data_IF_237041937772
#
_entry.id   IF_237041937772
#
_cell.length_a   1.000
_cell.length_b   1.000
_cell.length_c   1.000
_cell.angle_alpha   90.00
_cell.angle_beta   90.00
_cell.angle_gamma   90.00
#
_symmetry.space_group_name_H-M   'P 1'
#
loop_
_entity.id
_entity.type
_entity.pdbx_description
1 polymer ?
#
# COMPACT_ATOMS: atom_id res chain seq x y z
N UNK A 1 -25.13 28.87 19.22
CA UNK A 1 -24.47 28.95 18.09
C UNK A 1 -23.47 27.84 18.00
N UNK A 2 -23.13 26.86 17.34
CA UNK A 2 -21.92 26.54 16.96
C UNK A 2 -20.95 27.08 16.14
N UNK A 3 -19.82 26.87 16.33
CA UNK A 3 -18.46 27.32 15.48
C UNK A 3 -17.60 26.40 15.31
N UNK A 4 -18.01 25.21 14.40
CA UNK A 4 -16.92 23.79 13.94
C UNK A 4 -16.22 24.91 12.25
N UNK A 5 -15.06 25.28 13.30
CA UNK A 5 -14.31 25.39 11.92
C UNK A 5 -13.39 23.87 11.08
N UNK A 6 -13.90 23.34 10.04
CA UNK A 6 -13.00 22.47 9.54
C UNK A 6 -12.08 23.04 8.12
N UNK A 7 -11.06 23.31 8.57
CA UNK A 7 -9.70 23.17 7.45
C UNK A 7 -9.55 22.58 6.41
N UNK A 8 -10.27 22.74 5.28
CA UNK A 8 -10.12 22.05 4.05
C UNK A 8 -8.37 22.24 3.72
N UNK A 9 -7.94 20.90 4.03
CA UNK A 9 -6.31 20.76 3.19
C UNK A 9 -6.88 21.01 1.59
N UNK A 10 -6.22 21.45 1.13
CA UNK A 10 -5.94 21.47 -0.63
C UNK A 10 -5.03 20.40 -0.64
N UNK A 11 -5.45 19.47 -1.31
CA UNK A 11 -4.76 17.85 -1.87
C UNK A 11 -4.70 18.57 -3.24
N UNK A 12 -3.25 19.39 -3.33
CA UNK A 12 -2.39 19.83 -5.08
C UNK A 12 -1.64 18.85 -5.56
N UNK A 13 -2.79 18.05 -6.35
CA UNK A 13 -2.57 16.46 -7.25
C UNK A 13 -1.02 17.17 -7.97
N UNK A 14 0.19 17.01 -7.86
CA UNK A 14 0.81 17.38 -8.69
C UNK A 14 0.70 16.62 -9.59
N UNK A 15 0.33 16.52 -11.12
CA UNK A 15 0.52 16.03 -11.87
C UNK A 15 1.53 15.58 -12.46
N UNK A 16 2.30 14.96 -12.46
CA UNK A 16 3.63 14.60 -13.16
C UNK A 16 3.15 13.87 -14.50
N UNK A 17 3.98 15.27 -15.64
CA UNK A 17 3.72 15.18 -17.04
C UNK A 17 4.84 13.79 -17.41
N UNK A 18 4.25 12.44 -16.91
CA UNK A 18 5.11 11.27 -17.58
C UNK A 18 5.06 11.79 -19.06
N UNK A 19 6.05 11.63 -19.79
CA UNK A 19 5.65 11.37 -21.45
C UNK A 19 5.50 10.22 -21.58
N UNK A 20 4.41 9.91 -21.79
CA UNK A 20 3.97 8.25 -22.61
C UNK A 20 4.90 7.49 -23.23
N UNK A 21 6.06 6.14 -22.95
CA UNK A 21 6.61 5.83 -23.51
C UNK A 21 6.07 4.43 -24.38
N UNK A 22 6.05 4.73 -25.33
CA UNK A 22 5.73 4.31 -26.53
C UNK A 22 6.88 3.10 -27.04
N UNK A 23 8.16 3.61 -26.72
CA UNK A 23 9.16 3.40 -27.76
C UNK A 23 9.82 2.07 -27.47
N UNK A 24 9.86 1.96 -25.90
CA UNK A 24 10.89 0.85 -25.11
C UNK A 24 9.65 0.46 -23.98
N UNK A 25 9.59 -0.89 -24.14
CA UNK A 25 8.53 -1.38 -22.79
C UNK A 25 8.46 -3.17 -23.23
N UNK A 26 8.04 -3.72 -22.00
CA UNK A 26 7.64 -5.52 -22.46
C UNK A 26 6.77 -5.78 -23.33
N UNK A 27 6.59 -5.21 -24.58
CA UNK A 27 5.93 -5.39 -25.44
C UNK A 27 6.06 -5.60 -27.03
N UNK A 28 5.67 -6.94 -27.29
CA UNK A 28 5.57 -7.10 -28.92
C UNK A 28 4.79 -6.19 -29.42
N UNK A 29 5.04 -5.45 -31.08
CA UNK A 29 4.38 -4.49 -31.80
C UNK A 29 3.74 -5.18 -33.07
N UNK A 30 3.16 -4.48 -33.22
CA UNK A 30 2.37 -4.93 -35.10
C UNK A 30 1.97 -3.70 -35.10
N UNK A 31 2.29 -2.80 -36.42
CA UNK A 31 1.71 -1.94 -36.81
C UNK A 31 0.61 -2.38 -38.04
N UNK A 32 -0.47 -0.88 -38.19
CA UNK A 32 -1.25 -1.58 -39.04
C UNK A 32 -1.25 0.34 -39.77
N UNK A 33 -1.99 0.47 -40.52
CA UNK A 33 -1.89 1.69 -41.26
C UNK A 33 -0.44 1.95 -42.69
N UNK A 34 -0.15 3.44 -42.78
CA UNK A 34 1.01 3.73 -43.62
C UNK A 34 2.31 3.89 -42.38
N UNK A 35 3.68 3.71 -42.90
CA UNK A 35 4.50 3.20 -41.93
C UNK A 35 4.47 4.46 -41.56
N UNK A 36 5.05 4.92 -39.84
CA UNK A 36 5.21 6.69 -39.77
C UNK A 36 6.00 6.94 -40.30
N UNK A 37 7.12 7.26 -41.28
CA UNK A 37 8.16 7.30 -42.10
C UNK A 37 7.50 8.06 -42.99
N UNK A 38 6.51 7.53 -44.13
CA UNK A 38 5.79 8.08 -45.21
C UNK A 38 4.55 8.54 -44.65
N UNK A 39 4.18 9.30 -43.35
CA UNK A 39 3.26 10.12 -43.01
C UNK A 39 3.63 11.59 -42.39
N UNK A 40 4.59 12.38 -43.46
CA UNK A 40 5.54 13.81 -42.61
C UNK A 40 4.04 14.45 -42.57
N UNK A 41 3.94 15.10 -41.66
CA UNK A 41 2.42 16.30 -41.18
C UNK A 41 1.61 15.74 -40.27
N UNK A 42 1.66 14.18 -39.90
CA UNK A 42 0.72 13.89 -38.92
C UNK A 42 1.02 14.28 -37.68
N UNK A 43 -0.42 14.57 -37.01
CA UNK A 43 0.11 14.54 -35.01
C UNK A 43 0.39 12.91 -34.59
N UNK A 44 2.02 12.73 -34.33
CA UNK A 44 2.03 11.44 -33.75
C UNK A 44 1.72 11.56 -31.88
N UNK A 45 1.42 10.26 -31.61
CA UNK A 45 0.42 10.09 -30.26
C UNK A 45 1.15 9.00 -30.07
N UNK A 46 1.15 8.66 -28.58
CA UNK A 46 1.15 7.41 -28.02
C UNK A 46 0.66 7.57 -26.34
N UNK A 47 -0.50 6.73 -26.57
CA UNK A 47 -1.25 6.13 -25.56
C UNK A 47 -0.47 5.47 -24.75
N UNK A 48 -0.14 5.50 -23.60
CA UNK A 48 0.53 4.60 -22.69
C UNK A 48 0.28 5.12 -21.10
N UNK A 49 0.40 3.86 -20.22
CA UNK A 49 0.73 4.37 -19.03
C UNK A 49 1.12 2.53 -18.32
N UNK A 50 2.17 1.66 -19.15
CA UNK A 50 2.47 0.74 -18.80
C UNK A 50 3.31 1.32 -17.17
N UNK A 51 4.37 2.31 -17.56
CA UNK A 51 5.27 2.40 -16.63
C UNK A 51 4.88 2.57 -15.28
N UNK A 52 2.95 2.40 -14.85
CA UNK A 52 2.71 2.97 -14.11
C UNK A 52 1.63 1.60 -13.73
N UNK A 53 2.02 0.42 -14.25
CA UNK A 53 1.68 -0.49 -14.88
C UNK A 53 -0.03 -0.75 -14.98
N UNK A 54 -0.66 0.51 -15.32
CA UNK A 54 -1.92 0.58 -16.18
C UNK A 54 -2.03 -0.01 -17.49
N UNK A 55 -3.16 -0.95 -17.63
CA UNK A 55 -3.31 -1.23 -18.81
C UNK A 55 -4.37 -0.43 -20.06
N UNK A 56 -4.40 -0.69 -21.18
CA UNK A 56 -5.66 0.13 -22.18
C UNK A 56 -6.48 -1.41 -22.03
N UNK A 57 -7.70 -0.86 -21.80
CA UNK A 57 -9.20 -1.92 -21.26
C UNK A 57 -10.37 -1.56 -22.27
N UNK A 58 -10.48 -0.61 -22.92
CA UNK A 58 -11.47 -0.01 -23.81
C UNK A 58 -10.57 0.85 -25.46
N UNK A 59 -11.95 0.41 -26.12
CA UNK A 59 -11.19 1.45 -27.47
C UNK A 59 -12.56 2.16 -27.78
N UNK A 60 -12.89 3.43 -28.45
CA UNK A 60 -13.79 3.96 -29.21
C UNK A 60 -13.30 4.12 -30.43
N UNK A 61 -14.14 3.75 -31.62
CA UNK A 61 -13.68 4.37 -33.20
C UNK A 61 -14.98 5.12 -33.60
N UNK A 62 -14.13 6.48 -34.11
CA UNK A 62 -15.49 7.03 -35.24
C UNK A 62 -14.65 6.90 -36.43
N UNK A 63 -15.61 6.18 -37.11
CA UNK A 63 -14.98 5.82 -38.70
C UNK A 63 -16.37 6.46 -39.73
N UNK A 64 -15.37 6.86 -40.98
CA UNK A 64 -16.53 6.59 -41.89
C UNK A 64 -16.12 5.39 -43.10
N UNK A 65 -16.80 5.91 -44.58
CA UNK A 65 -16.93 4.86 -45.26
C UNK A 65 -15.94 4.12 -45.87
N UNK A 66 -14.45 5.30 -45.76
CA UNK A 66 -13.57 4.15 -46.07
C UNK A 66 -12.21 3.82 -45.15
N UNK A 67 -12.14 5.29 -43.87
CA UNK A 67 -11.31 4.93 -43.39
C UNK A 67 -11.51 5.39 -41.30
N UNK A 68 -10.44 4.86 -40.66
CA UNK A 68 -10.96 5.50 -39.31
C UNK A 68 -11.03 6.85 -39.14
N UNK A 69 -11.56 7.65 -38.67
CA UNK A 69 -11.28 9.08 -38.79
C UNK A 69 -11.10 9.27 -37.36
N UNK A 70 -11.00 9.14 -35.77
CA UNK A 70 -10.60 9.26 -34.69
C UNK A 70 -11.13 7.77 -33.82
N UNK A 71 -9.60 7.92 -32.67
CA UNK A 71 -10.05 6.45 -31.85
C UNK A 71 -9.57 7.57 -30.50
N UNK A 72 -9.84 6.84 -29.26
CA UNK A 72 -9.55 7.23 -27.88
C UNK A 72 -9.78 5.83 -27.54
N UNK A 73 -8.80 5.52 -26.27
CA UNK A 73 -8.91 4.22 -25.67
C UNK A 73 -8.80 4.84 -24.12
N UNK A 74 -9.40 3.73 -23.22
CA UNK A 74 -9.59 3.41 -21.95
C UNK A 74 -9.00 2.62 -21.48
N UNK A 75 -8.23 3.49 -20.08
CA UNK A 75 -7.28 2.58 -19.25
C UNK A 75 -8.11 1.99 -18.55
N UNK A 76 -7.07 1.05 -17.59
CA UNK A 76 -7.97 0.15 -16.37
C UNK A 76 -7.99 1.21 -15.43
N UNK A 77 -9.23 0.86 -15.26
CA UNK A 77 -9.77 2.04 -13.54
C UNK A 77 -10.90 2.41 -14.34
N UNK A 78 -10.92 3.02 -15.61
CA UNK A 78 -11.90 3.52 -16.74
C UNK A 78 -11.88 4.70 -17.13
N UNK A 79 -10.88 5.32 -16.80
CA UNK A 79 -10.79 6.71 -17.62
C UNK A 79 -10.37 6.87 -19.43
N UNK A 80 -10.85 7.54 -19.87
CA UNK A 80 -10.79 7.48 -20.92
C UNK A 80 -9.47 8.11 -21.65
N UNK A 81 -8.64 8.13 -22.72
CA UNK A 81 -7.23 9.15 -22.62
C UNK A 81 -8.15 10.45 -23.96
N UNK A 82 -6.79 10.96 -24.03
CA UNK A 82 -6.93 11.42 -25.33
C UNK A 82 -7.55 10.97 -27.00
N UNK A 83 -8.33 11.94 -27.49
CA UNK A 83 -9.16 11.73 -28.64
C UNK A 83 -7.71 12.09 -29.65
N UNK A 84 -7.85 10.89 -30.79
CA UNK A 84 -6.72 11.12 -31.67
C UNK A 84 -7.22 11.23 -33.26
N UNK A 85 -7.28 12.40 -33.96
CA UNK A 85 -7.85 12.20 -35.48
C UNK A 85 -9.15 13.57 -35.09
N UNK A 86 -9.78 13.58 -36.30
CA UNK A 86 -10.97 14.38 -36.12
C UNK A 86 -12.51 13.76 -36.66
N UNK A 87 -12.80 14.14 -35.60
CA UNK A 87 -14.42 13.37 -35.91
C UNK A 87 -15.07 14.44 -37.21
N UNK A 88 -15.63 13.42 -37.92
CA UNK A 88 -16.83 14.07 -38.68
C UNK A 88 -17.86 14.76 -38.24
N UNK A 89 -19.02 15.53 -38.42
CA UNK A 89 -19.53 16.11 -37.89
C UNK A 89 -20.52 15.92 -36.68
N UNK A 90 -20.72 16.64 -35.47
CA UNK A 90 -20.99 16.47 -33.78
C UNK A 90 -21.75 15.27 -33.73
N UNK A 91 -22.86 14.80 -35.01
CA UNK A 91 -23.68 13.50 -34.14
C UNK A 91 -23.19 12.35 -34.40
N UNK A 92 -21.68 11.69 -35.02
CA UNK A 92 -21.19 10.76 -35.61
C UNK A 92 -20.93 10.04 -34.15
N UNK A 93 -21.68 8.93 -33.43
CA UNK A 93 -21.44 8.09 -31.86
C UNK A 93 -20.40 6.99 -32.46
N UNK A 94 -19.69 7.03 -31.47
CA UNK A 94 -18.41 6.63 -31.67
C UNK A 94 -18.79 5.05 -31.73
N UNK A 95 -18.67 3.40 -32.45
CA UNK A 95 -18.78 2.22 -31.99
C UNK A 95 -17.37 2.32 -30.89
N UNK A 96 -18.18 1.64 -29.88
CA UNK A 96 -17.15 1.59 -28.64
C UNK A 96 -17.39 -0.24 -28.37
N UNK A 97 -16.20 -0.27 -27.54
CA UNK A 97 -15.98 -1.67 -26.78
C UNK A 97 -14.81 -1.41 -25.83
N UNK A 98 -15.52 -2.31 -24.63
CA UNK A 98 -14.34 -2.19 -23.39
C UNK A 98 -14.46 -3.92 -23.34
N UNK A 99 -13.47 -4.13 -22.18
CA UNK A 99 -12.87 -5.50 -21.65
C UNK A 99 -12.41 -5.11 -20.17
N UNK A 100 -12.71 -6.52 -19.56
CA UNK A 100 -12.11 -6.55 -18.25
C UNK A 100 -10.31 -7.00 -18.39
N UNK A 101 -9.91 -6.02 -17.31
CA UNK A 101 -8.33 -6.21 -16.96
C UNK A 101 -7.99 -7.62 -17.19
N UNK A 102 -8.39 -8.72 -16.99
CA UNK A 102 -8.41 -10.06 -16.72
C UNK A 102 -8.69 -10.29 -18.28
N UNK A 103 -9.41 -10.30 -19.03
CA UNK A 103 -9.64 -10.33 -20.16
C UNK A 103 -8.64 -10.90 -21.07
N UNK A 104 -8.58 -11.61 -22.15
CA UNK A 104 -7.82 -11.66 -23.02
C UNK A 104 -8.20 -11.29 -24.87
N UNK A 105 -7.71 -10.33 -24.99
CA UNK A 105 -7.99 -9.69 -26.20
C UNK A 105 -7.02 -9.79 -27.62
N UNK A 106 -7.28 -10.27 -29.00
CA UNK A 106 -7.05 -9.97 -30.08
C UNK A 106 -7.22 -9.03 -30.77
N UNK A 107 -6.42 -8.59 -31.94
CA UNK A 107 -6.48 -7.59 -32.92
C UNK A 107 -6.42 -7.82 -34.30
N UNK A 108 -7.58 -7.89 -35.17
CA UNK A 108 -7.17 -7.93 -36.58
C UNK A 108 -7.33 -6.39 -37.07
N UNK A 109 -6.68 -5.84 -37.99
CA UNK A 109 -6.26 -4.78 -38.80
C UNK A 109 -6.66 -4.64 -40.20
N UNK A 110 -7.04 -3.47 -41.08
CA UNK A 110 -7.27 -3.37 -42.47
C UNK A 110 -6.78 -1.85 -42.55
N UNK A 111 -6.09 -2.10 -43.72
CA UNK A 111 -5.63 -0.76 -44.48
C UNK A 111 -7.07 -0.38 -45.19
N UNK A 112 -7.51 0.92 -45.19
CA UNK A 112 -8.46 1.85 -46.15
C UNK A 112 -8.00 1.16 -47.91
N UNK A 113 -9.05 1.34 -48.68
CA UNK A 113 -9.28 1.21 -49.93
C UNK A 113 -9.60 2.38 -50.78
N UNK A 114 -9.03 3.46 -51.35
CA UNK A 114 -10.06 4.64 -51.67
C UNK A 114 -10.89 3.72 -53.11
N UNK A 115 -11.74 4.74 -53.40
CA UNK A 115 -12.03 4.55 -55.23
C UNK A 115 -11.63 4.87 -55.86
N UNK A 116 -10.79 5.84 -56.26
CA UNK A 116 -10.10 6.46 -57.10
C UNK A 116 -8.57 6.83 -57.57
N UNK A 117 -8.61 4.67 -56.73
CA UNK A 117 -6.76 5.17 -57.58
C UNK A 117 -5.81 5.49 -56.20
N UNK A 118 -6.12 6.61 -55.64
CA UNK A 118 -5.32 7.38 -54.63
C UNK A 118 -4.72 5.92 -53.77
N UNK A 119 -3.19 6.71 -53.40
CA UNK A 119 -2.46 5.89 -52.15
C UNK A 119 -3.33 5.37 -51.24
N UNK A 120 -3.14 4.39 -50.37
CA UNK A 120 -3.62 3.71 -49.01
C UNK A 120 -2.59 4.78 -47.87
N UNK A 121 -3.47 5.64 -47.15
CA UNK A 121 -3.08 6.83 -46.74
C UNK A 121 -3.61 6.30 -44.93
N UNK A 122 -4.45 5.14 -44.72
CA UNK A 122 -5.36 5.44 -43.52
C UNK A 122 -5.51 3.91 -43.01
N UNK A 123 -5.93 4.11 -41.37
CA UNK A 123 -6.20 2.82 -40.93
C UNK A 123 -7.57 2.47 -41.49
N UNK A 124 -7.96 1.62 -42.31
CA UNK A 124 -9.54 1.34 -43.14
C UNK A 124 -10.62 0.89 -41.95
N UNK A 125 -10.47 -0.68 -41.10
CA UNK A 125 -10.93 -1.23 -39.76
C UNK A 125 -9.90 -1.73 -38.84
N UNK A 126 -10.77 -1.99 -37.82
CA UNK A 126 -10.34 -2.14 -36.59
C UNK A 126 -11.26 -3.61 -36.05
N UNK A 127 -11.09 -4.66 -35.76
CA UNK A 127 -11.50 -5.63 -35.03
C UNK A 127 -10.81 -6.11 -33.89
N UNK A 128 -11.76 -6.19 -33.08
CA UNK A 128 -10.83 -6.66 -31.48
C UNK A 128 -12.24 -7.93 -31.33
N UNK A 129 -11.00 -8.86 -31.14
CA UNK A 129 -11.88 -10.40 -30.88
C UNK A 129 -11.43 -10.71 -29.10
N UNK A 130 -12.29 -11.27 -28.85
CA UNK A 130 -12.15 -11.42 -27.44
C UNK A 130 -13.04 -12.90 -27.29
N UNK A 131 -12.49 -14.09 -26.37
CA UNK A 131 -12.86 -15.30 -26.40
C UNK A 131 -14.03 -15.48 -25.69
N UNK A 132 -15.19 -16.22 -26.25
CA UNK A 132 -16.43 -16.20 -26.01
C UNK A 132 -17.20 -15.01 -26.01
N UNK A 133 -17.08 -14.15 -26.97
CA UNK A 133 -17.55 -13.11 -27.15
C UNK A 133 -17.93 -12.86 -28.89
N UNK A 134 -18.74 -11.90 -28.91
CA UNK A 134 -18.63 -11.84 -31.06
C UNK A 134 -18.00 -10.29 -31.01
N UNK A 135 -17.32 -10.53 -31.94
CA UNK A 135 -16.26 -9.61 -32.63
C UNK A 135 -16.95 -8.51 -32.83
N UNK A 136 -16.08 -6.89 -31.65
CA UNK A 136 -16.23 -5.56 -32.41
C UNK A 136 -15.61 -5.40 -33.05
N UNK A 137 -16.36 -4.84 -34.40
CA UNK A 137 -15.42 -4.30 -35.87
C UNK A 137 -16.09 -2.73 -36.26
N UNK A 138 -15.57 -1.59 -36.24
CA UNK A 138 -15.34 -0.44 -36.45
C UNK A 138 -14.88 -0.35 -37.75
N UNK A 139 -14.55 0.71 -38.22
CA UNK A 139 -13.94 1.05 -39.36
C UNK A 139 -14.93 1.29 -40.93
N UNK A 140 -14.44 1.26 -42.11
CA UNK A 140 -15.17 1.93 -43.50
C UNK A 140 -15.06 0.36 -44.00
N UNK A 141 -15.98 0.15 -45.07
CA UNK A 141 -16.45 -1.07 -45.66
C UNK A 141 -15.66 -1.32 -47.06
N UNK A 142 -14.75 -0.52 -47.39
CA UNK A 142 -13.53 -0.47 -48.47
C UNK A 142 -12.75 -0.39 -47.53
N UNK A 143 -11.97 -1.89 -47.53
CA UNK A 143 -10.86 -2.49 -47.06
C UNK A 143 -10.07 -3.33 -47.80
N UNK A 144 -8.40 -2.99 -47.78
CA UNK A 144 -7.56 -4.01 -48.33
C UNK A 144 -6.85 -5.04 -47.65
N UNK A 145 -5.67 -5.43 -47.46
CA UNK A 145 -5.20 -6.90 -47.02
C UNK A 145 -5.70 -6.62 -45.71
N UNK A 146 -5.97 -7.45 -44.97
CA UNK A 146 -6.06 -8.02 -43.54
C UNK A 146 -4.16 -8.34 -43.10
N UNK A 147 -3.97 -7.38 -41.72
CA UNK A 147 -2.94 -7.21 -41.11
C UNK A 147 -3.23 -8.30 -40.03
N UNK A 148 -2.19 -8.66 -39.38
CA UNK A 148 -2.15 -9.63 -38.18
C UNK A 148 -1.28 -9.50 -37.56
N UNK A 149 -2.65 -9.17 -36.34
CA UNK A 149 -1.55 -8.74 -34.61
C UNK A 149 -1.02 -9.45 -33.64
N UNK A 150 -0.08 -9.67 -33.64
CA UNK A 150 1.03 -10.56 -32.15
C UNK A 150 0.05 -10.47 -30.95
N UNK A 151 -0.44 -11.02 -30.31
CA UNK A 151 -1.45 -10.80 -28.96
C UNK A 151 -0.57 -11.99 -28.00
N UNK A 152 -0.10 -12.25 -27.64
CA UNK A 152 0.78 -13.33 -27.46
C UNK A 152 0.16 -13.73 -25.60
N UNK A 153 0.04 -12.46 -25.07
CA UNK A 153 -0.28 -12.04 -23.90
C UNK A 153 -2.40 -12.01 -24.11
N UNK A 154 -1.97 -10.98 -24.98
CA UNK A 154 -3.87 -10.04 -25.09
C UNK A 154 -3.75 -8.96 -23.96
N UNK A 155 -2.80 -8.79 -23.28
CA UNK A 155 -2.74 -7.77 -22.77
C UNK A 155 -2.50 -6.31 -23.64
N UNK A 156 -2.83 -5.30 -23.78
CA UNK A 156 -2.74 -4.08 -24.53
C UNK A 156 -2.04 -2.96 -23.80
N UNK A 157 -0.53 -2.57 -23.88
CA UNK A 157 0.32 -1.99 -22.77
C UNK A 157 0.08 -0.71 -23.44
N UNK A 158 0.34 -0.12 -24.78
CA UNK A 158 0.44 1.00 -25.21
C UNK A 158 -0.42 0.95 -27.00
N UNK A 159 -0.89 2.12 -26.93
CA UNK A 159 -0.58 2.49 -28.55
C UNK A 159 0.08 3.30 -28.99
N UNK A 160 0.47 3.37 -30.18
CA UNK A 160 1.62 4.53 -31.12
C UNK A 160 0.37 4.79 -32.62
N UNK A 161 0.86 5.64 -32.91
CA UNK A 161 -0.06 6.32 -33.90
C UNK A 161 0.03 7.69 -34.11
N UNK A 162 -0.29 7.57 -35.70
CA UNK A 162 -0.13 9.11 -36.58
C UNK A 162 -1.76 9.65 -36.48
N UNK A 163 -2.28 10.59 -36.64
CA UNK A 163 -3.55 11.39 -36.89
C UNK A 163 -3.56 13.00 -37.16
N UNK A 164 -4.52 12.43 -38.14
CA UNK A 164 -4.84 14.42 -38.93
C UNK A 164 -6.39 14.04 -39.50
N UNK A 165 -6.85 14.50 -40.12
CA UNK A 165 -8.13 14.33 -40.49
C UNK A 165 -8.81 13.31 -40.62
N UNK A 166 -8.41 11.99 -40.13
CA UNK A 166 -8.24 10.65 -40.06
C UNK A 166 -6.92 9.74 -38.87
N UNK A 167 -7.31 8.89 -38.99
CA UNK A 167 -5.92 7.60 -38.22
C UNK A 167 -4.79 7.12 -39.55
N UNK A 168 -4.22 7.70 -40.04
CA UNK A 168 -3.05 7.21 -40.59
C UNK A 168 -2.34 5.85 -40.05
N UNK A 169 -2.34 5.96 -39.09
CA UNK A 169 -1.33 4.07 -38.44
C UNK A 169 -1.67 4.14 -37.06
N UNK A 170 -1.92 3.28 -36.75
CA UNK A 170 -1.76 2.71 -35.51
C UNK A 170 -0.69 1.36 -35.35
N UNK A 171 -0.01 1.77 -34.36
CA UNK A 171 0.88 0.38 -33.26
C UNK A 171 0.31 -0.20 -32.20
N UNK A 172 -0.07 -1.21 -31.96
CA UNK A 172 -1.00 -1.75 -31.01
C UNK A 172 0.79 -2.63 -30.40
N UNK A 173 0.74 -2.50 -28.89
CA UNK A 173 1.79 -2.89 -28.21
C UNK A 173 1.30 -3.89 -27.20
N UNK A 174 1.44 -5.17 -27.59
CA UNK A 174 0.89 -5.95 -26.13
C UNK A 174 1.77 -6.89 -25.80
N UNK A 175 1.63 -7.13 -24.50
CA UNK A 175 2.76 -7.35 -23.41
C UNK A 175 3.23 -8.98 -23.63
N UNK A 176 4.40 -9.25 -24.08
CA UNK A 176 4.80 -9.98 -24.62
C UNK A 176 4.72 -11.50 -23.96
N UNK A 177 4.38 -11.82 -23.06
CA UNK A 177 4.12 -12.75 -22.62
C UNK A 177 3.44 -12.77 -21.21
N UNK A 178 2.41 -13.63 -20.65
CA UNK A 178 1.81 -13.82 -19.35
C UNK A 178 2.49 -13.67 -18.22
N UNK A 179 2.23 -12.76 -17.23
CA UNK A 179 3.00 -12.26 -16.31
C UNK A 179 2.90 -13.48 -14.95
N UNK A 180 3.32 -14.03 -14.75
CA UNK A 180 3.05 -15.25 -13.47
C UNK A 180 4.47 -15.13 -12.08
N UNK A 181 4.91 -13.61 -11.53
CA UNK A 181 4.89 -13.30 -10.28
C UNK A 181 5.50 -11.58 -10.42
N UNK A 182 4.91 -10.84 -9.47
CA UNK A 182 5.02 -9.16 -9.00
C UNK A 182 5.56 -9.31 -7.91
N UNK A 183 6.50 -8.56 -7.61
CA UNK A 183 7.18 -8.44 -6.34
C UNK A 183 7.40 -7.28 -6.50
N UNK A 184 7.21 -6.72 -5.48
CA UNK A 184 7.56 -4.81 -4.92
C UNK A 184 9.10 -5.14 -4.67
N UNK A 185 10.31 -4.86 -5.14
CA UNK A 185 11.81 -4.93 -4.65
C UNK A 185 12.23 -3.38 -4.48
N UNK A 186 11.42 -2.54 -4.31
CA UNK A 186 11.62 -1.22 -3.76
C UNK A 186 10.67 -0.41 -3.13
N UNK A 187 10.69 0.67 -1.76
CA UNK A 187 9.72 1.29 -1.28
C UNK A 187 10.86 2.53 -0.81
N UNK A 188 10.12 4.21 -1.18
CA UNK A 188 10.80 4.95 -0.79
C UNK A 188 9.40 5.68 -0.20
N UNK A 189 9.79 6.31 1.30
CA UNK A 189 9.31 7.03 2.32
C UNK A 189 8.81 8.47 1.71
N UNK A 190 7.66 9.16 1.91
CA UNK A 190 7.89 10.83 1.01
C UNK A 190 8.08 11.00 2.70
N UNK A 191 8.06 10.58 4.19
CA UNK A 191 8.59 11.42 4.82
C UNK A 191 9.72 11.10 5.42
N UNK A 192 10.77 11.94 5.79
CA UNK A 192 11.86 11.94 5.95
C UNK A 192 12.26 11.12 7.28
N UNK A 193 12.81 10.00 7.09
CA UNK A 193 12.70 9.31 9.09
C UNK A 193 13.79 10.09 9.74
N UNK A 194 14.87 10.51 9.50
CA UNK A 194 15.80 11.27 10.34
C UNK A 194 15.05 12.00 11.17
N UNK A 195 13.97 13.37 9.87
CA UNK A 195 13.18 14.33 10.40
C UNK A 195 12.33 13.60 11.09
N UNK A 196 11.97 12.72 11.62
CA UNK A 196 10.83 12.29 11.83
C UNK A 196 11.12 11.01 13.39
N UNK A 197 12.36 10.80 13.46
CA UNK A 197 12.92 10.74 14.70
C UNK A 197 13.81 11.82 15.46
N UNK A 198 14.29 13.35 14.77
CA UNK A 198 14.76 13.95 15.43
C UNK A 198 13.33 15.16 16.08
N UNK A 199 12.49 14.76 15.81
CA UNK A 199 11.17 15.39 15.99
C UNK A 199 10.33 14.04 16.87
N UNK A 200 10.93 13.08 17.61
CA UNK A 200 10.01 12.07 18.32
C UNK A 200 8.46 12.19 17.68
N UNK A 201 7.99 12.39 16.40
CA UNK A 201 7.08 12.32 15.91
C UNK A 201 6.04 10.98 16.14
N UNK A 202 5.07 10.82 16.57
CA UNK A 202 4.23 9.56 16.73
C UNK A 202 4.67 8.81 17.58
N UNK A 203 5.57 9.12 19.05
CA UNK A 203 5.94 8.80 19.79
C UNK A 203 5.16 8.94 21.09
N UNK A 204 3.97 8.48 21.77
CA UNK A 204 3.22 8.40 22.71
C UNK A 204 3.63 7.39 23.98
N UNK A 205 3.17 8.15 25.24
CA UNK A 205 3.53 6.85 26.38
C UNK A 205 2.07 6.22 26.43
N UNK A 206 1.84 4.76 26.77
CA UNK A 206 1.21 3.70 26.54
C UNK A 206 0.85 2.87 27.89
N UNK A 207 0.04 2.76 28.62
CA UNK A 207 -0.67 2.02 29.54
C UNK A 207 -0.56 0.91 28.82
N UNK A 208 0.40 0.12 29.34
CA UNK A 208 0.47 -1.69 29.14
C UNK A 208 -0.41 -2.54 30.04
N UNK A 209 -0.67 -2.20 30.89
CA UNK A 209 -1.94 -2.98 32.15
C UNK A 209 -1.49 -2.17 33.69
N UNK A 210 -2.07 -2.81 34.64
CA UNK A 210 -1.90 -2.31 35.91
C UNK A 210 -2.80 -3.41 36.40
N UNK A 211 -2.11 -3.65 38.43
CA UNK A 211 -2.53 -4.91 39.06
C UNK A 211 -2.21 -4.45 39.71
N UNK A 212 -2.93 -4.78 41.40
CA UNK A 212 -3.21 -3.71 42.61
C UNK A 212 -2.81 -5.49 43.89
N UNK A 213 -1.72 -5.65 44.29
CA UNK A 213 -1.77 -6.69 45.21
C UNK A 213 -2.01 -6.05 46.91
N UNK A 214 -2.91 -6.53 47.66
CA UNK A 214 -3.45 -6.17 48.69
C UNK A 214 -2.52 -6.67 50.32
N UNK A 215 -2.50 -6.44 50.98
CA UNK A 215 -2.19 -6.99 52.24
C UNK A 215 -3.44 -6.57 53.31
N UNK A 216 -4.11 -7.39 53.41
CA UNK A 216 -5.10 -7.31 54.40
C UNK A 216 -5.24 -7.51 55.70
N UNK A 217 -4.21 -8.21 56.21
CA UNK A 217 -3.42 -7.97 57.62
C UNK A 217 -3.72 -7.03 58.33
N UNK A 218 -4.23 -6.86 59.53
CA UNK A 218 -5.06 -6.18 60.45
C UNK A 218 -2.95 -4.89 60.68
N UNK A 219 -3.49 -3.89 61.33
CA UNK A 219 -2.65 -2.85 61.73
C UNK A 219 -1.51 -3.83 62.93
N UNK A 220 0.08 -4.03 62.61
CA UNK A 220 0.70 -4.68 63.49
C UNK A 220 0.85 -6.43 62.86
N UNK A 221 -0.01 -6.21 61.90
CA UNK A 221 0.28 -7.77 61.14
C UNK A 221 1.34 -8.08 60.10
N UNK A 222 1.57 -9.05 59.84
CA UNK A 222 2.82 -9.04 58.29
C UNK A 222 2.61 -8.27 57.62
N UNK A 223 4.03 -8.04 56.67
CA UNK A 223 3.85 -7.51 55.77
C UNK A 223 3.48 -8.60 54.52
N UNK A 224 3.28 -8.67 53.65
CA UNK A 224 2.85 -9.21 52.42
C UNK A 224 4.23 -9.15 51.46
N UNK A 225 4.46 -10.26 50.53
CA UNK A 225 5.13 -10.12 49.36
C UNK A 225 4.43 -10.44 48.28
N UNK A 226 5.03 -10.24 46.83
CA UNK A 226 4.35 -11.11 46.05
C UNK A 226 5.71 -11.10 44.78
N UNK A 227 5.67 -12.20 44.34
CA UNK A 227 6.49 -12.36 43.22
C UNK A 227 5.57 -13.05 41.69
N UNK A 228 5.42 -12.39 40.65
CA UNK A 228 4.73 -12.50 39.94
C UNK A 228 5.47 -12.00 38.34
N UNK A 229 5.57 -12.64 37.87
CA UNK A 229 5.53 -12.33 36.32
C UNK A 229 4.09 -12.49 35.21
N UNK A 230 3.88 -10.96 35.01
CA UNK A 230 2.66 -10.94 34.12
C UNK A 230 2.96 -10.70 32.82
N UNK A 231 2.24 -11.50 31.76
CA UNK A 231 2.89 -11.40 30.67
C UNK A 231 1.89 -10.57 30.08
N UNK A 232 2.42 -9.56 29.76
CA UNK A 232 1.76 -8.17 28.87
C UNK A 232 1.80 -8.75 27.24
N UNK A 233 0.64 -8.95 26.60
CA UNK A 233 1.11 -8.97 24.52
C UNK A 233 0.40 -7.82 23.99
N UNK A 234 1.27 -7.55 23.57
CA UNK A 234 0.50 -6.20 22.70
C UNK A 234 1.09 -6.45 20.61
N UNK A 235 -0.21 -6.22 20.16
CA UNK A 235 0.12 -6.24 18.68
C UNK A 235 0.98 -5.16 17.95
N UNK A 236 1.81 -5.64 16.95
CA UNK A 236 2.85 -4.47 16.06
C UNK A 236 2.14 -4.95 14.97
N UNK A 237 1.71 -3.67 14.43
CA UNK A 237 1.27 -3.91 13.18
C UNK A 237 1.80 -3.01 12.12
N UNK A 238 2.23 -3.62 11.27
CA UNK A 238 2.59 -3.10 9.84
C UNK A 238 1.58 -3.41 8.08
N UNK A 239 1.03 -2.07 7.85
CA UNK A 239 0.22 -2.17 6.74
C UNK A 239 0.42 -1.53 5.97
N UNK A 240 0.65 -1.63 4.43
CA UNK A 240 1.03 -1.43 3.08
C UNK A 240 -0.64 -1.26 2.78
N UNK A 241 -1.18 0.11 1.89
CA UNK A 241 -1.78 -0.14 1.05
C UNK A 241 -1.33 0.71 -0.38
N UNK A 242 -2.15 -0.35 -1.05
CA UNK A 242 -1.99 -0.25 -3.04
C UNK A 242 -2.68 0.94 -3.19
N UNK A 243 -2.29 1.89 -4.32
CA UNK A 243 -3.12 3.04 -4.45
C UNK A 243 -3.97 2.52 -5.62
N UNK A 244 -2.90 1.79 -6.48
CA UNK A 244 -3.02 1.08 -7.90
C UNK A 244 -3.06 -0.52 -7.57
N UNK A 245 -4.55 -0.81 -8.40
CA UNK A 245 -5.31 -2.23 -8.32
C UNK A 245 -5.12 -2.94 -9.58
N UNK A 246 -5.11 -2.22 -10.40
CA UNK A 246 -5.07 -2.25 -11.96
C UNK A 246 -3.65 -2.61 -12.69
N UNK A 247 -2.68 -3.65 -11.91
CA UNK A 247 -1.59 -3.93 -12.14
C UNK A 247 -1.43 -5.29 -13.48
N UNK A 248 -1.02 -4.68 -14.74
CA UNK A 248 -1.07 -5.37 -16.15
C UNK A 248 -2.23 -6.39 -16.52
N UNK A 249 -3.33 -6.16 -15.90
CA UNK A 249 -4.31 -7.15 -15.77
C UNK A 249 -4.45 -8.59 -15.42
N UNK A 250 -3.60 -8.56 -14.18
CA UNK A 250 -3.64 -9.53 -13.73
C UNK A 250 -4.24 -9.96 -11.77
N UNK A 251 -4.97 -10.69 -11.20
CA UNK A 251 -5.31 -10.92 -9.84
C UNK A 251 -3.99 -11.23 -9.21
N UNK A 252 -2.67 -11.14 -9.90
CA UNK A 252 -1.33 -11.36 -8.50
C UNK A 252 -1.60 -10.38 -7.60
N UNK A 253 -1.80 -11.37 -5.88
CA UNK A 253 -0.93 -10.10 -5.12
C UNK A 253 0.18 -10.17 -5.29
N UNK A 254 0.25 -8.85 -4.93
CA UNK A 254 1.84 -7.96 -4.85
C UNK A 254 2.99 -8.98 -3.26
N UNK A 255 3.74 -9.49 -3.72
CA UNK A 255 4.63 -9.94 -2.75
C UNK A 255 5.84 -8.96 -2.57
N UNK A 256 5.59 -8.83 -1.04
CA UNK A 256 6.84 -8.00 -0.86
C UNK A 256 8.02 -8.57 -0.35
N UNK A 257 8.98 -8.19 -1.48
CA UNK A 257 10.41 -8.50 -1.84
C UNK A 257 11.19 -8.85 -0.38
N UNK A 258 11.43 -10.06 0.23
CA UNK A 258 12.24 -10.19 1.47
C UNK A 258 13.19 -9.37 2.10
N UNK A 259 13.85 -8.25 1.68
CA UNK A 259 14.86 -7.13 1.50
C UNK A 259 14.26 -5.70 2.05
N UNK A 260 12.54 -5.65 1.78
CA UNK A 260 12.08 -4.30 1.50
C UNK A 260 12.01 -3.60 3.28
N UNK A 261 12.92 -2.66 3.86
CA UNK A 261 13.16 -1.81 4.77
C UNK A 261 11.79 -0.84 5.18
N UNK A 262 11.04 -1.37 6.55
CA UNK A 262 10.01 -0.30 6.52
C UNK A 262 10.29 0.20 7.90
N UNK A 263 9.62 1.42 7.97
CA UNK A 263 9.77 2.23 9.29
C UNK A 263 9.27 1.38 10.33
N UNK A 264 9.79 0.84 11.89
CA UNK A 264 9.38 0.41 12.81
C UNK A 264 10.16 1.27 14.34
N UNK A 265 9.78 1.50 14.76
CA UNK A 265 10.07 1.93 16.40
C UNK A 265 10.87 0.45 16.83
N UNK A 266 12.11 1.40 17.73
CA UNK A 266 12.60 0.38 18.17
C UNK A 266 13.61 1.08 19.11
N UNK A 267 14.58 0.04 20.61
CA UNK A 267 15.27 0.74 20.93
C UNK A 267 16.59 0.77 20.24
N UNK A 268 17.25 2.11 20.15
CA UNK A 268 18.46 2.47 19.60
C UNK A 268 19.83 2.16 20.44
N UNK A 269 20.87 1.09 20.25
CA UNK A 269 21.47 0.60 20.74
C UNK A 269 23.04 1.33 21.05
N UNK A 270 22.75 2.65 20.57
CA UNK A 270 24.01 3.90 20.44
C UNK A 270 24.49 4.12 21.80
N UNK A 271 25.98 3.83 22.07
CA UNK A 271 26.79 3.67 23.66
C UNK A 271 26.13 4.54 23.64
N UNK A 272 25.60 4.81 24.98
CA UNK A 272 25.57 5.94 26.49
C UNK A 272 24.06 6.32 26.62
N UNK A 273 23.24 6.81 25.31
CA UNK A 273 22.00 7.20 25.87
C UNK A 273 20.91 6.39 25.01
N UNK A 274 19.87 5.72 26.01
CA UNK A 274 18.94 4.91 25.47
C UNK A 274 17.74 5.75 24.66
N UNK A 275 17.96 5.90 23.41
CA UNK A 275 17.38 6.93 22.62
C UNK A 275 16.33 5.97 22.11
N UNK A 276 14.89 6.41 21.50
CA UNK A 276 13.76 5.52 20.96
C UNK A 276 13.98 6.43 19.66
N UNK A 277 14.07 5.25 18.52
CA UNK A 277 13.90 5.49 17.14
C UNK A 277 13.35 5.06 16.09
N UNK A 278 12.66 5.27 14.86
CA UNK A 278 12.33 4.18 13.90
C UNK A 278 13.74 4.11 13.32
N UNK A 279 13.58 2.46 12.96
CA UNK A 279 14.79 1.63 11.93
C UNK A 279 14.30 0.92 11.37
N UNK A 280 14.83 0.36 10.07
CA UNK A 280 14.07 0.00 8.61
C UNK A 280 14.12 -1.54 9.64
N UNK A 281 12.72 -2.26 9.18
CA UNK A 281 12.38 -3.45 9.93
C UNK A 281 12.37 -4.42 8.22
N UNK A 282 12.88 -5.79 8.06
CA UNK A 282 11.83 -6.71 6.97
C UNK A 282 10.51 -6.72 7.17
N UNK A 283 9.67 -6.50 5.61
CA UNK A 283 8.25 -6.81 5.57
C UNK A 283 8.13 -7.62 4.56
N UNK A 284 7.23 -9.25 4.19
CA UNK A 284 7.45 -9.94 3.37
C UNK A 284 5.86 -10.31 2.80
N UNK A 285 5.07 -9.43 3.17
CA UNK A 285 3.77 -9.36 2.69
C UNK A 285 2.99 -7.74 2.87
N UNK A 286 2.25 -7.16 2.27
CA UNK A 286 1.65 -6.17 2.46
C UNK A 286 0.61 -5.47 3.58
N UNK A 287 0.87 -6.74 4.20
CA UNK A 287 -0.27 -6.55 5.82
C UNK A 287 0.63 -7.58 6.47
N UNK A 288 0.78 -7.00 7.65
CA UNK A 288 1.75 -8.40 8.65
C UNK A 288 1.79 -7.70 10.07
N UNK A 289 0.40 -8.36 10.65
CA UNK A 289 0.06 -8.02 12.03
C UNK A 289 0.98 -9.00 13.27
N UNK A 290 1.83 -8.30 13.18
CA UNK A 290 2.75 -9.64 14.59
C UNK A 290 2.45 -9.11 16.02
N UNK A 291 2.37 -10.22 16.79
CA UNK A 291 2.09 -9.83 18.04
C UNK A 291 3.57 -9.42 18.91
N UNK A 292 4.02 -8.49 20.09
CA UNK A 292 5.53 -8.61 20.69
C UNK A 292 4.73 -9.42 22.01
N UNK A 293 5.16 -9.82 22.93
CA UNK A 293 5.16 -10.40 24.18
C UNK A 293 6.03 -9.84 25.24
N UNK A 294 5.20 -9.05 25.17
CA UNK A 294 6.66 -8.37 26.38
C UNK A 294 5.96 -8.71 28.53
N UNK A 295 7.47 -9.35 28.83
CA UNK A 295 7.02 -10.02 30.05
C UNK A 295 7.86 -9.08 31.36
N UNK A 296 6.82 -8.71 32.18
CA UNK A 296 7.39 -7.68 33.26
C UNK A 296 7.03 -8.49 34.45
N UNK A 297 8.14 -8.06 35.21
CA UNK A 297 8.21 -9.30 36.81
C UNK A 297 8.08 -8.05 37.55
N UNK A 298 7.10 -8.01 38.12
CA UNK A 298 6.76 -7.51 39.50
C UNK A 298 7.20 -7.94 40.77
N UNK A 299 8.56 -7.59 41.48
CA UNK A 299 8.49 -8.62 42.47
C UNK A 299 8.62 -7.51 43.56
N UNK A 300 8.19 -7.41 45.24
CA UNK A 300 7.99 -6.76 46.28
C UNK A 300 8.16 -8.12 47.02
N UNK A 301 9.03 -7.31 48.10
CA UNK A 301 9.55 -8.16 49.34
C UNK A 301 10.58 -9.31 49.03
N UNK A 302 10.80 -10.12 50.05
CA UNK A 302 12.02 -10.92 49.90
C UNK A 302 13.40 -10.43 50.78
N UNK A 303 14.38 -9.64 50.31
CA UNK A 303 15.30 -8.64 51.49
C UNK A 303 15.16 -7.38 51.29
N UNK A 304 13.88 -6.73 50.27
CA UNK A 304 13.30 -5.41 50.50
C UNK A 304 12.20 -5.25 51.14
N UNK A 305 11.73 -4.24 51.40
CA UNK A 305 10.19 -3.80 52.44
C UNK A 305 9.01 -4.44 51.63
N UNK A 306 8.21 -5.38 51.96
CA UNK A 306 7.42 -5.87 51.67
C UNK A 306 6.10 -4.68 51.92
N UNK A 307 4.78 -4.93 50.94
CA UNK A 307 3.84 -4.14 51.75
C UNK A 307 3.29 -4.44 52.63
N UNK A 308 3.62 -3.20 53.64
CA UNK A 308 2.84 -3.22 55.07
C UNK A 308 0.97 -3.89 54.96
N UNK A 309 0.62 -3.85 56.21
CA UNK A 309 -0.50 -4.40 56.75
C UNK A 309 -1.62 -3.34 56.23
N UNK A 310 -2.79 -3.16 55.86
CA UNK A 310 -3.84 -2.28 55.67
C UNK A 310 -3.15 -1.55 54.74
N UNK A 311 -2.29 -1.87 53.83
CA UNK A 311 -2.11 -1.14 52.07
C UNK A 311 -2.47 -1.92 51.07
N UNK A 312 -1.94 -1.12 50.05
CA UNK A 312 -1.49 -2.45 48.70
C UNK A 312 -0.64 -1.62 48.04
N UNK A 313 0.27 -2.61 47.36
CA UNK A 313 0.86 -2.07 46.09
C UNK A 313 0.21 -2.12 44.56
N UNK A 314 0.31 -0.86 43.78
CA UNK A 314 -0.30 -0.43 42.55
C UNK A 314 1.18 -0.51 41.60
N UNK A 315 0.83 -1.74 41.10
CA UNK A 315 1.81 -2.20 40.07
C UNK A 315 1.46 -1.55 38.44
N UNK A 316 2.06 -0.93 37.90
CA UNK A 316 1.75 -0.26 36.39
C UNK A 316 2.93 -0.77 35.69
N UNK A 317 2.33 -1.06 34.41
CA UNK A 317 3.37 -1.48 32.88
C UNK A 317 3.30 -0.12 32.09
N UNK A 318 4.06 0.51 31.62
CA UNK A 318 3.69 1.30 30.38
C UNK A 318 5.39 1.23 30.19
N UNK A 319 4.80 1.62 28.55
CA UNK A 319 5.60 1.40 26.86
C UNK A 319 5.98 3.11 26.45
N UNK A 320 6.26 3.01 25.42
CA UNK A 320 6.72 4.23 24.62
C UNK A 320 6.05 3.31 23.12
N UNK A 321 5.08 3.63 22.91
CA UNK A 321 3.75 3.30 21.60
C UNK A 321 4.38 4.33 20.78
N UNK A 322 4.87 3.97 19.09
CA UNK A 322 5.33 4.53 17.96
C UNK A 322 4.34 4.57 17.13
N UNK A 323 4.10 5.12 16.29
CA UNK A 323 3.21 5.15 15.10
C UNK A 323 3.90 6.00 13.81
N UNK A 324 4.12 5.05 13.01
CA UNK A 324 4.54 5.97 11.31
C UNK A 324 3.50 5.82 10.53
N UNK A 325 3.60 7.23 10.23
CA UNK A 325 2.28 6.91 9.07
C UNK A 325 3.10 7.77 7.90
N UNK A 326 2.83 7.45 6.74
CA UNK A 326 3.64 8.08 5.46
C UNK A 326 3.25 7.50 4.01
N UNK A 327 2.88 8.52 3.09
CA UNK A 327 2.89 7.90 1.64
C UNK A 327 4.26 7.45 1.34
N UNK A 328 4.36 6.63 0.18
CA UNK A 328 5.27 5.81 -0.44
C UNK A 328 5.39 5.89 -2.08
N UNK A 329 6.42 5.48 -2.55
CA UNK A 329 6.85 5.05 -3.89
C UNK A 329 7.60 3.83 -3.76
N UNK A 330 6.79 3.17 -4.85
CA UNK A 330 7.23 1.99 -4.80
C UNK A 330 7.46 1.08 -6.27
N UNK A 331 8.82 0.27 -6.42
CA UNK A 331 9.17 -0.26 -7.26
C UNK A 331 8.65 -1.54 -7.74
N UNK A 332 7.97 -1.80 -8.56
CA UNK A 332 7.33 -3.31 -8.78
C UNK A 332 8.33 -3.64 -10.26
N UNK A 333 8.69 -4.94 -9.45
CA UNK A 333 9.23 -6.26 -10.65
C UNK A 333 8.11 -6.75 -11.12
N UNK A 334 8.06 -7.27 -12.55
CA UNK A 334 7.09 -8.35 -12.66
C UNK A 334 7.95 -9.38 -13.84
N UNK A 335 7.74 -10.52 -13.36
CA UNK A 335 8.57 -12.06 -14.35
C UNK A 335 7.14 -12.30 -15.05
N UNK A 336 7.80 -12.23 -16.49
CA UNK A 336 6.74 -13.34 -17.49
C UNK A 336 7.06 -14.55 -17.47
N UNK A 337 6.45 -15.64 -18.45
CA UNK A 337 6.33 -16.82 -18.63
C UNK A 337 7.30 -16.89 -19.20
N UNK A 338 7.95 -16.30 -20.69
CA UNK A 338 9.21 -15.99 -20.92
C UNK A 338 10.52 -15.75 -20.21
N UNK A 339 10.41 -15.56 -18.75
CA UNK A 339 11.62 -15.25 -17.82
C UNK A 339 12.00 -13.88 -18.26
N UNK A 340 11.91 -13.58 -19.32
CA UNK A 340 11.78 -11.48 -18.73
C UNK A 340 11.37 -10.78 -17.78
N UNK A 341 11.31 -10.09 -17.45
CA UNK A 341 11.21 -8.96 -16.33
C UNK A 341 11.12 -7.54 -16.83
N UNK A 342 10.00 -7.11 -16.33
CA UNK A 342 10.37 -5.55 -16.59
C UNK A 342 9.40 -5.00 -15.10
N UNK A 343 9.69 -3.72 -15.10
CA UNK A 343 9.57 -2.73 -13.81
C UNK A 343 8.38 -1.28 -13.96
N UNK A 344 7.90 -1.12 -13.09
CA UNK A 344 7.01 -0.12 -12.94
C UNK A 344 6.82 0.21 -11.25
N UNK A 345 6.38 1.86 -11.86
CA UNK A 345 6.07 2.57 -10.70
C UNK A 345 4.75 2.01 -9.65
N UNK A 346 4.52 1.86 -8.45
CA UNK A 346 3.34 2.12 -7.64
C UNK A 346 3.30 3.24 -6.44
N UNK A 347 2.42 3.41 -5.78
CA UNK A 347 2.58 4.12 -4.94
C UNK A 347 1.46 3.49 -4.21
N UNK A 348 1.76 4.11 -2.76
CA UNK A 348 0.42 4.25 -1.66
C UNK A 348 0.81 4.62 -0.36
N UNK A 349 0.23 3.86 0.78
CA UNK A 349 0.49 4.15 2.27
C UNK A 349 0.62 3.21 3.38
N UNK A 350 1.86 4.03 4.08
CA UNK A 350 1.85 2.95 5.03
C UNK A 350 1.75 2.98 6.30
N UNK A 351 1.55 2.81 6.98
CA UNK A 351 0.97 2.74 8.67
C UNK A 351 1.49 1.73 9.35
N UNK A 352 2.62 1.78 10.37
CA UNK A 352 3.03 1.04 11.42
C UNK A 352 2.48 1.77 12.84
N UNK A 353 2.50 0.25 13.93
CA UNK A 353 2.58 0.61 15.41
C UNK A 353 3.54 0.08 15.62
N UNK A 354 4.45 0.52 16.47
CA UNK A 354 5.51 -0.67 17.30
C UNK A 354 5.20 0.41 18.70
N UNK A 355 5.61 -0.38 19.71
CA UNK A 355 6.04 -0.51 21.31
C UNK A 355 7.59 -0.88 21.46
N UNK A 356 7.75 0.43 22.41
CA UNK A 356 9.60 0.26 22.68
C UNK A 356 9.53 0.92 24.36
N UNK A 357 10.75 0.72 25.21
CA UNK A 357 10.71 1.16 26.40
C UNK A 357 9.96 0.62 27.53
N UNK A 358 10.28 -0.37 27.71
CA UNK A 358 8.98 -1.15 28.67
C UNK A 358 9.61 -0.67 30.26
N UNK A 359 8.88 -0.18 30.95
CA UNK A 359 8.91 0.32 32.28
C UNK A 359 8.17 0.13 33.50
N UNK A 360 8.25 -1.08 34.36
CA UNK A 360 7.44 -1.01 35.18
C UNK A 360 7.57 0.42 36.26
N UNK A 361 6.36 0.41 37.16
CA UNK A 361 6.28 1.51 38.58
C UNK A 361 5.92 0.56 39.42
N UNK A 362 6.11 0.30 40.64
CA UNK A 362 4.94 -0.54 41.99
C UNK A 362 5.22 0.81 42.82
N UNK A 363 3.69 1.12 43.22
CA UNK A 363 3.93 2.29 44.96
C UNK A 363 2.98 1.88 45.59
N UNK A 364 3.72 1.46 46.59
CA UNK A 364 2.39 1.28 47.81
C UNK A 364 1.35 2.31 47.91
N UNK A 365 0.22 2.39 48.38
CA UNK A 365 -0.71 2.84 48.51
C UNK A 365 -2.08 2.62 49.73
N UNK A 366 -2.46 3.08 50.28
CA UNK A 366 -3.57 2.98 51.32
C UNK A 366 -4.66 2.36 50.72
N UNK A 367 -5.12 1.05 51.73
CA UNK A 367 -6.13 0.19 50.83
C UNK A 367 -7.27 0.37 50.62
N UNK A 368 -7.83 1.87 51.35
CA UNK A 368 -9.04 2.80 50.65
C UNK A 368 -8.84 3.00 49.46
N UNK A 369 -8.00 3.40 48.91
CA UNK A 369 -7.69 4.03 47.74
C UNK A 369 -7.75 2.74 46.34
N UNK A 370 -7.36 1.51 46.49
CA UNK A 370 -7.91 0.77 45.84
C UNK A 370 -9.15 0.96 45.36
N UNK A 371 -9.20 1.29 43.69
CA UNK A 371 -11.22 1.21 43.20
C UNK A 371 -11.37 -0.16 43.50
N UNK A 372 -12.74 0.01 43.64
CA UNK A 372 -13.66 -1.53 43.59
C UNK A 372 -14.01 -1.99 42.68
N UNK A 373 -13.48 -1.59 41.48
CA UNK A 373 -13.38 -2.36 40.19
C UNK A 373 -12.07 -2.64 39.92
N UNK A 374 -11.09 -2.79 40.53
CA UNK A 374 -9.44 -2.97 39.93
C UNK A 374 -9.57 -4.39 39.99
N UNK A 375 -8.48 -5.13 39.66
CA UNK A 375 -7.99 -6.45 39.65
C UNK A 375 -6.72 -6.55 40.55
N UNK A 376 -7.56 -6.98 41.60
CA UNK A 376 -6.88 -7.31 42.73
C UNK A 376 -6.47 -8.93 43.03
N UNK A 377 -4.66 -8.96 43.93
CA UNK A 377 -4.14 -10.14 44.06
C UNK A 377 -3.62 -9.85 45.39
N UNK A 378 -4.15 -10.90 46.55
CA UNK A 378 -3.74 -10.88 47.54
C UNK A 378 -2.30 -11.10 48.06
N UNK A 379 -1.70 -10.80 48.28
CA UNK A 379 -0.04 -11.04 48.52
C UNK A 379 0.25 -12.00 49.53
N UNK A 380 1.60 -12.80 49.52
CA UNK A 380 1.56 -13.80 49.91
C UNK A 380 2.34 -13.48 51.59
N UNK A 381 1.58 -13.64 52.46
CA UNK A 381 2.26 -13.24 54.11
C UNK A 381 3.80 -13.90 54.12
N UNK A 382 4.66 -12.85 54.70
CA UNK A 382 6.00 -12.88 54.97
C UNK A 382 6.11 -13.35 56.46
N UNK A 383 6.01 -14.94 56.58
CA UNK A 383 6.10 -15.40 58.12
C UNK A 383 7.41 -15.45 58.34
N UNK A 384 8.18 -14.47 57.69
CA UNK A 384 9.65 -14.60 58.40
C UNK A 384 10.06 -13.27 59.33
N UNK A 385 9.08 -12.61 58.85
CA UNK A 385 8.64 -10.89 58.92
C UNK A 385 8.35 -10.34 59.91
N UNK A 386 8.21 -11.26 61.57
CA UNK A 386 7.41 -10.80 62.52
C UNK A 386 8.63 -10.03 62.80
N UNK A 387 9.04 -8.63 62.53
CA UNK A 387 9.44 -7.56 63.57
C UNK A 387 8.17 -7.10 64.23
N UNK A 388 8.24 -8.29 65.56
CA UNK A 388 7.66 -7.52 67.10
C UNK A 388 9.13 -6.53 67.09
N UNK A 389 8.55 -4.83 67.00
CA UNK A 389 8.81 -3.65 67.97
C UNK A 389 9.17 -4.14 69.35
N UNK A 390 10.43 -4.24 69.09
CA UNK A 390 10.79 -4.87 70.98
C UNK A 390 10.14 -4.00 71.72
N UNK A 391 10.09 -2.52 71.10
CA UNK A 391 9.11 -1.07 72.11
C UNK A 391 7.90 -1.16 72.46
N UNK A 392 6.79 -1.97 71.95
CA UNK A 392 5.46 -2.51 71.91
C UNK A 392 5.58 -2.86 73.34
N UNK A 393 6.52 -3.85 73.94
CA UNK A 393 6.57 -4.33 74.96
C UNK A 393 6.68 -3.34 76.59
N UNK A 394 6.86 -2.17 76.34
CA UNK A 394 7.16 -1.06 77.38
C UNK A 394 6.44 0.24 77.64
N UNK A 395 5.08 0.14 76.84
CA UNK A 395 4.51 1.21 76.68
C UNK A 395 3.01 0.56 77.42
N UNK A 396 2.40 -0.01 78.14
CA UNK A 396 1.40 -0.58 78.53
C UNK A 396 2.08 -1.04 80.03
N UNK A 397 2.10 -0.21 80.76
CA UNK A 397 1.91 -0.25 82.81
C UNK A 397 2.44 1.06 83.24
N UNK A 398 1.97 1.85 82.99
CA UNK A 398 1.46 2.84 84.21
C UNK A 398 -0.22 3.48 83.85
#
# INVERSE_FOLDING_TARGET
MYFSSATKAALFSLISLVSANCEKGPFVSALAGVGFDKTPGYQHFCDSKWEEGIIITGIRVWAAKFQVKAVQFQYAGGDWGARHGQIPDNDVQPKEKTWKENDKIGLKLWNNKPDDGDPMDAVGKIVVTQEGQKDFEAGGSKIDKEMYVDNPSGKLLAVKGAAGAWVSSLEFKFLESAITNVEMTSITFKEDMKRWNDKKQGLIPAALGSVYYTNSDEIGGYNATYDTTTVITKAVSKTLTESQTHTAGYTLSVKVSGKVGVPLLAESSMEVTNELSYSYSNMKSTSKTDTDTWSFQWKMGGTGAGIPPQTAAHCTASATMGTFDSDYDAKITATMANGKTFNYNAHGHYNSVGYANGIQDCKVIPLKEVPSNAKVQEGKKDKKGKRTTRLDRFITKV
#
